data_IF_811659555523
#
_entry.id   IF_811659555523
#
_cell.length_a   1.000
_cell.length_b   1.000
_cell.length_c   1.000
_cell.angle_alpha   90.00
_cell.angle_beta   90.00
_cell.angle_gamma   90.00
#
_symmetry.space_group_name_H-M   'P 1'
#
loop_
_entity.id
_entity.type
_entity.pdbx_description
1 polymer ?
#
# COMPACT_ATOMS: atom_id res chain seq x y z
N UNK A 1 10.92 -17.42 -13.05
CA UNK A 1 10.18 -16.64 -11.48
C UNK A 1 10.01 -16.84 -10.33
N UNK A 2 10.22 -16.43 -9.40
CA UNK A 2 9.99 -16.94 -7.71
C UNK A 2 8.27 -16.54 -7.61
N UNK A 3 7.24 -17.53 -6.94
CA UNK A 3 6.71 -17.25 -6.86
C UNK A 3 6.53 -17.37 -5.56
N UNK A 4 5.82 -16.56 -4.67
CA UNK A 4 5.63 -16.47 -3.32
C UNK A 4 6.30 -17.48 -2.20
N UNK A 5 6.75 -17.37 -1.67
CA UNK A 5 7.06 -18.56 -0.51
C UNK A 5 6.14 -18.80 0.30
N UNK A 6 6.50 -20.50 0.29
CA UNK A 6 5.35 -21.13 0.40
C UNK A 6 4.77 -20.90 2.06
N UNK A 7 5.87 -20.23 2.89
CA UNK A 7 5.68 -19.70 4.34
C UNK A 7 4.02 -18.81 4.13
N UNK A 8 4.85 -17.95 2.97
CA UNK A 8 3.78 -16.47 2.96
C UNK A 8 2.70 -17.13 2.26
N UNK A 9 2.39 -18.19 1.37
CA UNK A 9 1.10 -18.61 0.84
C UNK A 9 0.48 -19.47 2.35
N UNK A 10 1.19 -19.92 3.05
CA UNK A 10 0.29 -20.55 4.23
C UNK A 10 -0.13 -19.24 5.14
N UNK A 11 0.75 -18.27 5.16
CA UNK A 11 0.61 -16.98 6.30
C UNK A 11 -0.85 -16.46 5.65
N UNK A 12 -0.98 -15.46 4.04
CA UNK A 12 -2.56 -15.80 3.86
C UNK A 12 -3.73 -16.72 3.52
N UNK A 13 -3.51 -18.24 3.69
CA UNK A 13 -4.39 -19.16 3.68
C UNK A 13 -4.93 -18.99 5.29
N UNK A 14 -4.22 -18.65 6.45
CA UNK A 14 -4.71 -18.14 7.98
C UNK A 14 -5.16 -17.16 8.04
N UNK A 15 -4.87 -15.99 7.11
CA UNK A 15 -5.35 -14.66 7.10
C UNK A 15 -6.45 -14.82 6.78
N UNK A 16 -6.85 -15.29 5.37
CA UNK A 16 -8.24 -15.54 4.74
C UNK A 16 -9.59 -16.54 5.24
N UNK A 17 -8.84 -17.59 6.49
CA UNK A 17 -9.76 -18.23 7.18
C UNK A 17 -9.80 -17.67 8.49
N UNK A 18 -9.16 -16.50 8.92
CA UNK A 18 -9.67 -16.55 10.16
C UNK A 18 -9.98 -14.87 10.80
N UNK A 19 -10.37 -13.81 9.42
CA UNK A 19 -10.02 -12.54 9.20
C UNK A 19 -10.91 -12.15 8.14
N UNK A 20 -12.49 -11.72 8.44
CA UNK A 20 -13.45 -11.16 7.37
C UNK A 20 -13.20 -9.93 7.04
N UNK A 21 -11.96 -9.92 5.86
CA UNK A 21 -11.49 -8.20 5.42
C UNK A 21 -12.21 -7.84 4.76
N UNK A 22 -14.14 -8.09 4.43
CA UNK A 22 -14.93 -6.98 4.33
C UNK A 22 -15.38 -6.13 5.05
N UNK A 23 -15.02 -6.77 6.32
CA UNK A 23 -15.23 -6.12 7.50
C UNK A 23 -14.42 -5.01 7.79
N UNK A 24 -12.79 -5.48 7.72
CA UNK A 24 -12.16 -4.68 8.21
C UNK A 24 -11.79 -3.22 7.35
N UNK A 25 -12.11 -3.51 5.97
CA UNK A 25 -12.89 -2.66 5.28
C UNK A 25 -13.49 -1.47 5.28
N UNK A 26 -14.55 -2.09 5.94
CA UNK A 26 -15.60 -0.98 6.40
C UNK A 26 -15.39 -0.11 7.70
N UNK A 27 -14.34 -1.27 8.88
CA UNK A 27 -13.51 -0.06 9.81
C UNK A 27 -12.58 0.91 9.47
N UNK A 28 -11.90 0.62 8.58
CA UNK A 28 -10.95 1.45 8.01
C UNK A 28 -10.94 2.86 8.60
N UNK A 29 -10.19 3.80 9.45
CA UNK A 29 -10.64 4.75 9.94
C UNK A 29 -8.63 5.35 10.20
N UNK A 30 -8.11 6.21 9.52
CA UNK A 30 -7.03 7.16 9.26
C UNK A 30 -7.32 8.86 9.27
N UNK A 31 -7.17 9.38 10.51
CA UNK A 31 -7.15 10.55 10.43
C UNK A 31 -8.39 10.83 9.97
N UNK A 32 -8.65 12.20 9.03
CA UNK A 32 -9.91 12.28 8.51
C UNK A 32 -10.82 11.38 7.36
N UNK A 33 -9.99 10.23 6.73
CA UNK A 33 -10.60 9.37 6.09
C UNK A 33 -11.42 8.28 6.85
N UNK A 34 -12.43 7.47 6.61
CA UNK A 34 -13.53 6.55 7.05
C UNK A 34 -14.20 6.20 5.91
N UNK A 35 -14.14 4.76 6.27
CA UNK A 35 -15.37 4.19 5.02
C UNK A 35 -16.50 4.82 5.36
N UNK A 36 -17.35 5.12 6.43
CA UNK A 36 -18.74 5.88 6.31
C UNK A 36 -18.48 7.36 5.78
N UNK A 37 -17.63 7.99 5.74
CA UNK A 37 -17.12 9.17 4.99
C UNK A 37 -16.86 9.13 3.74
N UNK A 38 -16.62 8.09 2.91
CA UNK A 38 -16.91 7.39 1.86
C UNK A 38 -14.98 7.38 1.15
N UNK A 39 -14.27 7.85 2.14
CA UNK A 39 -12.65 7.99 1.86
C UNK A 39 -11.77 9.48 1.28
N UNK A 40 -12.61 10.32 1.65
CA UNK A 40 -12.47 11.77 0.59
C UNK A 40 -11.05 12.12 0.71
N UNK A 41 -10.10 11.94 1.77
CA UNK A 41 -9.09 12.26 1.32
C UNK A 41 -7.93 11.38 0.18
N UNK A 42 -8.18 10.15 0.97
CA UNK A 42 -7.56 8.90 0.02
C UNK A 42 -8.46 8.82 -1.79
N UNK A 43 -9.54 9.04 -1.91
CA UNK A 43 -10.14 9.38 -2.76
C UNK A 43 -9.39 10.48 -3.88
N UNK A 44 -8.58 12.22 -3.55
CA UNK A 44 -8.70 13.21 -3.92
C UNK A 44 -6.78 12.46 -3.84
N UNK A 45 -6.26 11.91 -3.22
CA UNK A 45 -5.00 11.70 -3.21
C UNK A 45 -4.97 10.35 -4.66
N UNK A 46 -5.44 9.65 -4.98
CA UNK A 46 -5.30 8.55 -5.54
C UNK A 46 -6.18 8.73 -7.38
N UNK A 47 -6.98 9.73 -7.08
CA UNK A 47 -7.20 10.44 -8.63
C UNK A 47 -6.03 11.31 -9.43
N UNK A 48 -5.86 12.20 -7.97
CA UNK A 48 -4.52 12.94 -8.22
C UNK A 48 -3.39 12.45 -8.92
N UNK A 49 -2.74 11.36 -7.81
CA UNK A 49 -1.42 10.75 -8.24
C UNK A 49 -1.77 9.66 -9.26
N UNK A 50 -2.77 8.81 -9.32
CA UNK A 50 -2.58 8.48 -10.78
C UNK A 50 -3.03 9.22 -11.70
N UNK A 51 -3.16 10.14 -11.88
CA UNK A 51 -3.53 10.98 -13.26
C UNK A 51 -2.14 12.05 -13.47
N UNK A 52 -1.22 12.03 -12.79
CA UNK A 52 0.00 12.24 -12.67
C UNK A 52 1.26 11.40 -13.36
N UNK A 53 0.65 9.99 -12.69
CA UNK A 53 1.31 9.50 -12.83
C UNK A 53 0.91 8.58 -14.52
N UNK A 54 0.09 8.80 -15.06
CA UNK A 54 -0.63 8.33 -16.32
C UNK A 54 0.61 9.80 -17.23
N UNK A 55 0.43 10.84 -17.19
CA UNK A 55 0.88 11.45 -17.42
C UNK A 55 2.57 12.04 -17.37
N UNK A 56 2.98 11.12 -16.76
CA UNK A 56 4.73 10.50 -16.37
C UNK A 56 5.09 12.14 -15.58
N UNK A 57 4.12 12.97 -14.74
CA UNK A 57 4.28 14.25 -13.89
C UNK A 57 3.91 14.39 -12.36
N UNK A 58 4.44 12.85 -12.09
CA UNK A 58 4.34 12.87 -10.57
C UNK A 58 5.68 13.73 -10.04
N UNK A 59 6.00 14.15 -9.03
CA UNK A 59 6.90 15.39 -8.19
C UNK A 59 6.31 15.38 -7.04
N UNK A 60 7.59 16.89 -6.20
CA UNK A 60 7.54 17.06 -4.92
C UNK A 60 6.21 17.68 -4.18
N UNK A 61 5.39 18.35 -5.33
CA UNK A 61 3.88 18.70 -4.74
C UNK A 61 2.89 17.31 -4.40
N UNK A 62 3.62 16.31 -5.18
CA UNK A 62 2.70 14.86 -5.17
C UNK A 62 3.52 14.10 -3.89
N UNK A 63 4.18 14.40 -3.60
CA UNK A 63 4.96 13.60 -2.69
C UNK A 63 4.90 14.38 -1.32
N UNK A 64 4.55 15.83 -0.67
CA UNK A 64 4.16 16.41 0.26
C UNK A 64 2.51 16.43 0.45
N UNK A 65 1.68 15.85 -0.48
CA UNK A 65 0.42 15.42 -0.23
C UNK A 65 0.15 14.06 0.26
N UNK A 66 0.97 13.09 -0.29
CA UNK A 66 1.36 12.26 0.63
C UNK A 66 2.10 12.12 2.16
N UNK A 67 2.72 12.81 2.37
CA UNK A 67 3.44 13.32 3.47
C UNK A 67 2.58 13.44 4.48
N UNK A 68 1.72 14.48 4.25
CA UNK A 68 0.63 15.28 4.77
C UNK A 68 -0.67 14.50 5.27
N UNK A 69 -0.71 13.58 4.70
CA UNK A 69 -1.71 12.31 4.58
C UNK A 69 -1.32 11.36 5.68
N UNK A 70 0.24 10.79 5.29
CA UNK A 70 0.23 10.17 6.24
C UNK A 70 1.05 10.69 7.53
N UNK A 71 1.33 11.62 7.63
CA UNK A 71 1.54 12.14 8.91
C UNK A 71 3.15 12.34 9.12
N UNK A 72 3.75 12.62 8.38
CA UNK A 72 5.34 13.10 8.26
C UNK A 72 5.23 14.32 8.97
N UNK A 73 6.19 14.46 10.13
CA UNK A 73 5.98 15.63 10.99
C UNK A 73 6.94 16.82 10.16
N UNK A 74 8.11 16.33 9.21
CA UNK A 74 8.83 17.34 8.39
C UNK A 74 8.87 17.13 7.20
N UNK A 75 7.88 18.17 6.62
CA UNK A 75 7.76 17.49 5.45
C UNK A 75 8.24 18.76 4.29
N UNK A 76 8.88 20.09 4.93
CA UNK A 76 9.88 20.52 4.49
C UNK A 76 11.33 20.10 3.90
N UNK A 77 11.84 19.36 4.16
CA UNK A 77 13.07 18.30 4.10
C UNK A 77 12.16 17.35 2.95
N UNK A 78 11.41 17.53 2.18
CA UNK A 78 11.07 16.44 1.16
C UNK A 78 11.76 16.82 -0.09
N UNK A 79 12.50 16.46 -0.98
CA UNK A 79 13.12 16.79 -2.63
C UNK A 79 12.86 15.51 -3.38
N UNK A 80 12.73 15.91 -4.25
CA UNK A 80 12.19 15.28 -5.45
C UNK A 80 12.76 15.22 -6.76
N UNK A 81 13.31 14.50 -7.32
CA UNK A 81 13.30 15.08 -8.89
C UNK A 81 12.44 15.11 -9.54
N UNK A 82 12.25 16.26 -10.81
CA UNK A 82 11.04 16.65 -11.30
C UNK A 82 10.96 16.63 -13.00
N UNK A 83 10.07 16.25 -13.18
CA UNK A 83 9.43 14.93 -12.92
C UNK A 83 10.26 13.77 -12.39
N UNK A 84 9.55 12.50 -11.21
CA UNK A 84 9.98 11.47 -11.41
C UNK A 84 10.23 10.55 -12.39
N UNK A 85 11.25 10.15 -12.90
CA UNK A 85 11.31 8.84 -14.04
C UNK A 85 10.88 7.68 -13.36
N UNK A 86 9.33 7.45 -13.72
CA UNK A 86 8.65 5.63 -12.87
C UNK A 86 7.93 5.31 -13.82
N UNK A 87 8.39 4.82 -15.28
CA UNK A 87 7.58 3.67 -16.28
C UNK A 87 6.01 3.09 -15.74
N UNK A 88 5.43 4.03 -15.23
CA UNK A 88 3.86 2.99 -14.24
C UNK A 88 2.87 3.01 -15.08
N UNK A 89 2.62 4.06 -16.08
CA UNK A 89 1.79 3.43 -17.34
C UNK A 89 1.89 3.47 -18.75
N UNK A 90 1.64 2.44 -19.29
CA UNK A 90 1.90 2.00 -20.66
C UNK A 90 0.49 2.23 -21.95
N UNK A 91 0.44 2.91 -22.60
CA UNK A 91 -0.73 3.51 -23.39
C UNK A 91 -1.94 3.78 -22.36
N UNK A 92 -2.00 4.48 -20.94
CA UNK A 92 -2.94 5.00 -20.66
C UNK A 92 -3.16 3.70 -19.07
N UNK A 93 -2.93 2.52 -19.57
CA UNK A 93 -3.14 1.12 -18.35
C UNK A 93 -1.62 1.22 -17.39
N UNK A 94 -1.73 0.38 -16.50
CA UNK A 94 -0.57 0.30 -15.86
C UNK A 94 -0.16 -0.54 -16.25
N UNK A 95 0.92 -0.59 -16.34
CA UNK A 95 2.45 -1.45 -17.36
C UNK A 95 2.24 -2.82 -16.60
N UNK A 96 2.80 -3.79 -17.95
CA UNK A 96 2.05 -5.20 -16.72
C UNK A 96 3.26 -5.70 -16.68
N UNK A 97 4.48 -4.99 -16.47
CA UNK A 97 5.54 -5.76 -15.29
C UNK A 97 5.81 -5.14 -14.11
N UNK A 98 4.57 -4.38 -13.96
CA UNK A 98 4.60 -3.78 -12.52
C UNK A 98 4.45 -4.93 -11.16
N UNK A 99 3.60 -5.38 -11.38
CA UNK A 99 3.29 -6.75 -10.23
C UNK A 99 4.43 -7.08 -10.28
N UNK A 100 5.48 -7.82 -10.56
CA UNK A 100 6.57 -8.89 -10.97
C UNK A 100 7.60 -7.84 -10.60
N UNK A 101 7.73 -6.51 -11.04
CA UNK A 101 8.63 -5.40 -11.32
C UNK A 101 8.65 -4.69 -9.96
N UNK A 102 7.93 -4.58 -8.76
CA UNK A 102 7.44 -3.57 -7.78
C UNK A 102 8.75 -3.35 -7.24
N UNK A 103 9.45 -4.39 -6.93
CA UNK A 103 10.89 -3.99 -6.15
C UNK A 103 11.70 -3.20 -6.60
N UNK A 104 11.79 -3.24 -8.06
CA UNK A 104 12.39 -2.34 -9.04
C UNK A 104 12.13 -0.94 -8.94
N UNK A 105 10.39 -0.52 -9.13
CA UNK A 105 9.78 0.20 -9.35
C UNK A 105 10.36 0.95 -7.71
N UNK A 106 10.23 0.29 -6.73
CA UNK A 106 10.59 0.82 -5.55
C UNK A 106 12.06 1.28 -5.22
N UNK A 107 13.11 0.71 -5.91
CA UNK A 107 14.60 1.51 -6.13
C UNK A 107 14.93 2.81 -7.16
N UNK A 108 13.59 3.07 -7.96
CA UNK A 108 13.88 3.81 -8.98
C UNK A 108 13.54 4.68 -7.71
N UNK A 109 12.48 4.90 -7.36
CA UNK A 109 11.55 5.79 -6.60
C UNK A 109 12.24 6.08 -5.10
N UNK A 110 12.91 5.36 -4.61
CA UNK A 110 13.91 5.69 -3.49
C UNK A 110 15.10 6.75 -3.64
N UNK A 111 15.74 6.22 -5.32
CA UNK A 111 16.55 7.20 -5.63
C UNK A 111 16.69 8.38 -6.35
N UNK A 112 15.07 8.55 -6.18
CA UNK A 112 14.55 10.16 -6.83
C UNK A 112 14.24 10.49 -5.72
N UNK A 113 13.96 10.13 -4.41
CA UNK A 113 13.03 10.83 -3.70
C UNK A 113 13.99 10.90 -2.08
N UNK A 114 14.34 12.12 -1.65
CA UNK A 114 14.93 12.66 -0.77
C UNK A 114 13.52 12.91 0.34
N UNK A 115 13.93 12.42 1.89
CA UNK A 115 12.74 12.88 3.10
C UNK A 115 11.96 11.50 2.62
N UNK A 116 11.41 10.70 2.18
CA UNK A 116 11.19 9.54 2.28
C UNK A 116 11.68 8.43 3.02
N UNK A 117 11.34 7.50 3.36
CA UNK A 117 11.35 5.79 3.79
C UNK A 117 10.11 4.95 3.29
N UNK A 118 11.04 3.78 3.63
CA UNK A 118 10.01 2.25 3.19
C UNK A 118 8.32 2.82 2.77
N UNK A 119 7.86 3.26 4.18
CA UNK A 119 6.50 3.80 4.37
C UNK A 119 5.91 4.74 3.89
N UNK A 120 6.56 5.89 3.43
CA UNK A 120 6.26 6.62 1.95
C UNK A 120 7.01 6.68 0.45
N UNK A 121 7.85 5.96 0.60
CA UNK A 121 8.37 5.36 -1.31
C UNK A 121 6.82 4.86 -1.26
N UNK A 122 6.28 3.47 -0.42
CA UNK A 122 5.33 2.88 -0.69
C UNK A 122 3.86 3.15 -1.10
N UNK A 123 3.69 4.15 0.33
CA UNK A 123 2.44 4.76 0.03
C UNK A 123 2.09 6.17 -1.57
N UNK A 124 3.33 6.39 -1.75
CA UNK A 124 3.29 7.19 -3.40
C UNK A 124 3.11 6.26 -4.50
N UNK A 125 3.72 4.96 -4.34
CA UNK A 125 3.42 3.70 -5.33
C UNK A 125 1.92 3.38 -5.31
N UNK A 126 1.51 3.13 -4.02
CA UNK A 126 -0.37 2.82 -3.57
C UNK A 126 -1.07 3.79 -4.31
N UNK A 127 -0.73 5.44 -4.04
CA UNK A 127 -1.83 6.50 -4.21
C UNK A 127 -1.54 6.64 -6.22
N UNK A 128 -0.06 6.23 -6.67
CA UNK A 128 0.21 6.26 -7.91
C UNK A 128 -0.52 5.04 -8.77
N UNK A 129 -0.73 3.95 -8.27
CA UNK A 129 -1.50 2.46 -9.38
C UNK A 129 -1.61 1.83 -8.24
N UNK A 130 -3.30 2.29 -7.52
CA UNK A 130 -3.75 1.51 -6.48
C UNK A 130 -4.10 -0.12 -7.24
N UNK A 131 -4.76 0.02 -8.37
CA UNK A 131 -4.63 -1.47 -9.13
C UNK A 131 -3.71 -2.61 -9.04
N UNK A 132 -2.40 -1.66 -8.18
CA UNK A 132 -1.09 -2.58 -8.68
C UNK A 132 -0.71 -2.64 -6.94
N UNK A 133 -0.69 -1.43 -6.22
CA UNK A 133 0.28 -1.38 -5.31
C UNK A 133 -0.38 -1.05 -3.65
N UNK A 134 0.20 -1.84 -2.77
CA UNK A 134 -0.30 -1.22 -1.18
C UNK A 134 0.58 -0.42 -0.61
N UNK A 135 0.17 0.14 0.16
CA UNK A 135 1.23 1.01 1.08
C UNK A 135 1.99 -0.23 2.21
N UNK A 136 2.96 -0.40 2.70
CA UNK A 136 3.74 -0.44 4.03
C UNK A 136 3.56 0.37 4.88
N UNK A 137 2.85 0.33 5.85
CA UNK A 137 3.07 1.11 6.97
C UNK A 137 3.84 0.02 8.13
N UNK A 138 4.23 0.70 8.77
CA UNK A 138 4.66 0.14 10.12
C UNK A 138 3.65 -0.86 11.21
N UNK A 139 2.80 -0.56 10.92
CA UNK A 139 1.63 -1.15 11.84
C UNK A 139 1.12 -2.85 10.60
N UNK A 140 1.45 -2.51 9.43
CA UNK A 140 1.43 -4.39 8.43
C UNK A 140 2.65 -4.47 9.05
N UNK A 141 3.60 -4.08 8.88
CA UNK A 141 5.21 -5.08 9.72
C UNK A 141 4.97 -5.58 11.19
N UNK A 142 4.59 -4.80 11.99
CA UNK A 142 4.43 -5.27 13.31
C UNK A 142 3.52 -6.60 13.31
N UNK A 143 2.58 -6.74 12.35
CA UNK A 143 1.68 -7.99 12.31
C UNK A 143 1.37 -8.63 11.15
N UNK A 144 2.82 -8.87 10.32
CA UNK A 144 2.64 -9.75 8.84
C UNK A 144 4.29 -9.72 9.01
N UNK A 145 5.32 -8.76 9.40
CA UNK A 145 6.67 -9.18 9.41
C UNK A 145 7.36 -10.35 9.98
N UNK A 146 8.17 -10.01 10.02
CA UNK A 146 9.41 -10.91 10.44
C UNK A 146 8.85 -11.80 12.06
N UNK A 147 8.31 -10.79 12.87
CA UNK A 147 8.08 -11.11 14.17
C UNK A 147 6.85 -11.49 14.11
N UNK A 148 5.59 -11.43 13.37
CA UNK A 148 4.42 -12.10 13.38
C UNK A 148 4.53 -13.34 13.57
N UNK A 149 4.29 -13.63 14.58
CA UNK A 149 3.61 -15.28 15.00
C UNK A 149 2.55 -15.94 14.45
N UNK A 150 1.71 -15.23 13.66
CA UNK A 150 0.56 -15.89 13.23
C UNK A 150 0.75 -16.31 11.61
N UNK A 151 0.51 -15.06 11.66
CA UNK A 151 0.64 -14.92 9.80
C UNK A 151 2.07 -14.60 8.84
N UNK A 152 2.74 -13.68 9.50
CA UNK A 152 4.44 -14.04 8.52
C UNK A 152 4.53 -13.53 7.38
N UNK A 153 3.74 -12.82 6.48
CA UNK A 153 3.86 -12.44 5.33
C UNK A 153 5.33 -11.85 4.85
N UNK A 154 5.98 -11.20 5.43
CA UNK A 154 7.23 -10.36 5.13
C UNK A 154 8.08 -10.62 6.25
N UNK A 155 9.78 -10.40 5.87
CA UNK A 155 10.74 -10.98 6.59
C UNK A 155 11.05 -8.90 7.30
N UNK A 156 10.53 -8.38 6.75
CA UNK A 156 11.08 -6.75 7.13
C UNK A 156 10.37 -6.63 9.05
N UNK A 157 11.10 -6.11 9.59
CA UNK A 157 10.82 -5.28 10.96
C UNK A 157 10.69 -4.19 11.51
N UNK A 158 9.36 -3.84 12.27
CA UNK A 158 9.31 -2.48 12.82
C UNK A 158 10.09 -2.33 13.48
N UNK A 159 11.33 -1.16 13.52
CA UNK A 159 12.50 -0.66 14.87
C UNK A 159 12.01 -0.18 15.34
N UNK A 160 11.72 0.50 16.79
CA UNK A 160 11.33 1.37 17.21
C UNK A 160 12.40 2.12 17.79
N UNK A 161 12.06 3.34 17.74
CA UNK A 161 12.97 4.64 18.10
C UNK A 161 12.33 5.55 18.70
N UNK A 162 12.48 5.27 19.94
CA UNK A 162 11.58 5.73 21.22
C UNK A 162 10.14 6.14 21.25
N UNK A 163 9.58 7.07 21.25
CA UNK A 163 8.09 6.32 20.91
C UNK A 163 7.63 6.50 19.28
N UNK A 164 8.49 6.56 18.63
CA UNK A 164 8.09 5.82 17.20
C UNK A 164 8.47 4.79 16.45
N UNK A 165 7.65 4.24 15.54
CA UNK A 165 8.70 2.73 14.52
C UNK A 165 8.67 3.47 13.91
N UNK A 166 9.67 2.43 12.85
CA UNK A 166 10.26 3.07 11.74
C UNK A 166 10.57 1.55 10.97
N UNK A 167 10.07 1.41 9.21
CA UNK A 167 10.84 0.41 8.58
C UNK A 167 12.23 0.98 8.19
N UNK A 168 13.10 0.53 8.42
CA UNK A 168 14.50 0.90 8.28
C UNK A 168 14.85 0.30 6.61
N UNK A 169 15.39 1.70 5.78
CA UNK A 169 15.88 1.05 4.52
C UNK A 169 16.82 0.74 4.31
N UNK A 170 17.49 0.35 5.65
CA UNK A 170 18.73 -0.44 5.80
C UNK A 170 18.76 -2.04 6.13
N UNK A 171 17.24 -2.54 6.15
CA UNK A 171 17.33 -3.82 6.56
C UNK A 171 17.63 -5.03 4.94
N UNK A 172 18.09 -6.07 4.81
CA UNK A 172 18.66 -6.93 4.31
C UNK A 172 16.93 -7.05 3.04
N UNK A 173 15.63 -7.27 4.21
CA UNK A 173 14.50 -7.60 3.36
C UNK A 173 14.02 -6.28 2.56
N UNK A 174 14.57 -5.34 2.56
CA UNK A 174 14.06 -4.19 2.09
C UNK A 174 15.16 -3.90 0.66
N UNK A 175 14.55 -3.60 -0.88
CA UNK A 175 13.06 -3.13 -0.36
C UNK A 175 12.24 -4.76 -1.37
N UNK A 176 12.93 -5.52 -1.43
CA UNK A 176 12.50 -7.26 -1.88
C UNK A 176 11.13 -7.22 -1.25
N UNK A 177 10.97 -7.41 -0.08
CA UNK A 177 9.54 -7.45 0.58
C UNK A 177 8.16 -6.41 0.18
N UNK A 178 9.34 -4.89 -0.59
CA UNK A 178 7.66 -4.30 -1.47
C UNK A 178 7.36 -5.27 -2.75
N UNK A 179 7.96 -5.92 -3.28
CA UNK A 179 8.11 -7.32 -4.29
C UNK A 179 6.91 -8.27 -3.47
N UNK A 180 7.32 -8.92 -2.29
CA UNK A 180 6.38 -10.13 -1.88
C UNK A 180 5.28 -9.30 -1.21
N UNK A 181 5.21 -8.04 -0.77
CA UNK A 181 3.44 -7.35 -0.44
C UNK A 181 3.14 -7.25 -1.51
N UNK A 182 3.81 -6.53 -2.32
CA UNK A 182 2.29 -6.59 -3.94
C UNK A 182 2.09 -7.80 -4.61
N UNK A 183 2.72 -8.80 -4.56
CA UNK A 183 2.44 -9.84 -4.90
C UNK A 183 1.70 -10.87 -4.07
N UNK A 184 1.40 -10.65 -2.69
CA UNK A 184 0.51 -10.89 -1.61
C UNK A 184 -1.02 -10.30 -1.84
N UNK A 185 -0.82 -9.43 -2.10
CA UNK A 185 -1.95 -8.26 -1.81
C UNK A 185 -2.75 -8.91 -3.73
N UNK A 186 -1.88 -8.80 -4.55
CA UNK A 186 -2.99 -9.78 -5.51
C UNK A 186 -3.20 -11.10 -5.34
N UNK A 187 -2.33 -11.93 -4.46
CA UNK A 187 -3.02 -13.17 -4.73
C UNK A 187 -4.18 -13.03 -3.67
N UNK A 188 -4.22 -12.24 -2.21
CA UNK A 188 -5.33 -12.27 -1.84
C UNK A 188 -6.67 -11.30 -2.65
N UNK A 189 -6.27 -10.38 -3.03
CA UNK A 189 -7.69 -9.95 -4.14
C UNK A 189 -7.77 -10.83 -5.22
N UNK A 190 -6.93 -11.83 -5.81
CA UNK A 190 -7.29 -12.75 -7.03
C UNK A 190 -8.35 -13.59 -6.01
N UNK A 191 -8.35 -14.55 -5.25
CA UNK A 191 -8.82 -14.95 -4.30
C UNK A 191 -10.00 -14.94 -4.01
N UNK A 192 -10.52 -13.57 -3.43
CA UNK A 192 -11.32 -12.91 -2.69
C UNK A 192 -12.74 -12.46 -3.90
N UNK A 193 -11.55 -12.35 -4.64
CA UNK A 193 -12.73 -11.76 -6.00
C UNK A 193 -13.19 -13.06 -6.85
N UNK A 194 -12.54 -14.26 -6.84
CA UNK A 194 -12.72 -15.99 -7.88
C UNK A 194 -13.61 -16.89 -6.42
N UNK A 195 -13.86 -16.06 -5.01
CA UNK A 195 -14.83 -16.66 -4.66
C UNK A 195 -16.03 -15.98 -4.31
N UNK A 196 -15.71 -14.78 -4.98
CA UNK A 196 -17.44 -14.15 -5.09
C UNK A 196 -17.25 -13.17 -4.10
N UNK A 197 -16.87 -13.05 -3.32
CA UNK A 197 -16.75 -11.82 -2.16
C UNK A 197 -16.47 -10.56 -2.38
N UNK A 198 -17.40 -9.85 -2.77
CA UNK A 198 -17.48 -8.54 -2.95
C UNK A 198 -17.09 -7.84 -1.81
N UNK A 199 -16.42 -6.97 -2.36
CA UNK A 199 -15.75 -5.61 -1.91
C UNK A 199 -16.97 -4.61 -1.62
N UNK A 200 -16.74 -3.91 -0.57
CA UNK A 200 -17.74 -3.45 0.27
C UNK A 200 -17.17 -1.85 -0.17
N UNK A 201 -16.93 -1.05 -1.48
CA UNK A 201 -17.01 0.01 -1.62
C UNK A 201 -17.75 0.98 -1.41
N UNK A 202 -17.50 2.32 -0.79
CA UNK A 202 -18.20 2.98 -0.22
C UNK A 202 -18.40 3.73 -1.90
N UNK A 203 -19.92 4.38 -1.91
CA UNK A 203 -20.42 4.98 -3.30
C UNK A 203 -19.83 6.07 -3.52
N UNK A 204 -18.84 6.92 -3.41
CA UNK A 204 -18.26 7.81 -3.51
C UNK A 204 -17.27 6.83 -4.30
N UNK A 205 -15.88 6.05 -4.34
CA UNK A 205 -14.87 5.71 -4.95
C UNK A 205 -15.48 5.10 -6.30
N UNK A 206 -17.31 4.26 -5.95
CA UNK A 206 -17.55 4.35 -7.14
C UNK A 206 -18.08 4.82 -8.19
N UNK A 207 -18.72 6.16 -7.41
CA UNK A 207 -18.89 7.18 -8.36
C UNK A 207 -17.84 8.44 -9.40
N UNK A 208 -16.66 8.14 -8.45
CA UNK A 208 -15.38 8.74 -9.05
C UNK A 208 -15.19 8.08 -9.79
N UNK A 209 -15.55 6.74 -10.41
CA UNK A 209 -14.72 5.37 -11.14
C UNK A 209 -13.21 5.39 -10.49
N UNK A 210 -12.84 5.15 -9.54
CA UNK A 210 -11.71 4.70 -8.16
C UNK A 210 -11.70 3.26 -8.20
N UNK A 211 -12.62 2.70 -8.51
CA UNK A 211 -13.17 1.38 -8.22
C UNK A 211 -14.00 1.29 -9.00
N UNK A 212 -14.47 -0.26 -9.35
CA UNK A 212 -15.18 -1.76 -10.18
C UNK A 212 -16.30 -1.86 -8.56
N UNK A 213 -17.73 -1.40 -8.95
CA UNK A 213 -18.51 -2.38 -7.79
C UNK A 213 -17.73 -3.73 -6.97
N UNK A 214 -17.77 -4.21 -6.33
CA UNK A 214 -17.73 -5.34 -5.84
C UNK A 214 -16.07 -5.90 -5.73
N UNK A 215 -15.42 -5.37 -7.06
CA UNK A 215 -14.03 -6.23 -7.34
C UNK A 215 -12.73 -5.63 -6.60
N UNK A 216 -12.53 -5.92 -5.77
CA UNK A 216 -11.06 -6.14 -4.70
C UNK A 216 -9.74 -5.47 -5.56
N UNK A 217 -9.16 -4.77 -5.39
CA UNK A 217 -7.69 -4.32 -5.81
C UNK A 217 -6.91 -4.43 -4.87
N UNK A 218 -5.42 -4.36 -4.74
CA UNK A 218 -4.52 -4.72 -3.90
C UNK A 218 -4.16 -3.46 -3.22
N UNK A 219 -4.95 -2.38 -3.14
CA UNK A 219 -5.04 -0.95 -2.71
C UNK A 219 -5.97 -1.56 -1.52
N UNK A 220 -7.20 -2.46 -1.76
CA UNK A 220 -8.53 -2.35 -0.95
C UNK A 220 -8.32 -3.47 -0.06
N UNK A 221 -7.35 -4.07 -0.22
CA UNK A 221 -6.56 -5.25 0.42
C UNK A 221 -5.77 -4.65 1.66
N UNK A 222 -5.14 -3.98 1.04
CA UNK A 222 -4.13 -3.31 1.98
C UNK A 222 -4.64 -2.45 3.09
N UNK A 223 -5.61 -1.38 2.71
CA UNK A 223 -6.86 -0.92 3.45
C UNK A 223 -7.46 -2.00 4.07
N UNK A 224 -7.99 -2.95 3.89
CA UNK A 224 -8.32 -4.53 4.82
C UNK A 224 -7.24 -4.79 6.07
N UNK A 225 -5.97 -5.13 5.56
CA UNK A 225 -5.29 -5.70 6.18
C UNK A 225 -4.47 -4.04 7.38
N UNK A 226 -4.70 -3.43 7.17
CA UNK A 226 -4.12 -2.11 7.77
C UNK A 226 -5.26 -1.43 9.15
N UNK A 227 -6.80 -2.03 8.48
CA UNK A 227 -7.52 -1.80 9.92
C UNK A 227 -7.74 -3.00 10.81
N UNK A 228 -7.53 -4.17 10.13
CA UNK A 228 -6.93 -5.25 11.16
C UNK A 228 -5.60 -5.44 11.94
N UNK A 229 -4.02 -4.63 11.59
CA UNK A 229 -3.34 -4.22 11.80
C UNK A 229 -3.44 -3.01 13.02
N UNK A 230 -4.07 -2.25 12.56
CA UNK A 230 -4.76 -0.84 13.36
C UNK A 230 -5.16 -1.17 14.88
N UNK A 231 -6.16 -2.30 14.66
CA UNK A 231 -7.06 -3.18 15.93
C UNK A 231 -5.95 -3.48 16.65
N UNK A 232 -4.85 -4.37 15.87
CA UNK A 232 -4.22 -5.28 17.07
C UNK A 232 -2.65 -4.53 17.33
N UNK A 233 -2.41 -3.48 16.73
CA UNK A 233 -1.28 -2.78 17.30
C UNK A 233 -1.47 -1.74 18.23
N UNK A 234 -2.69 -1.50 18.88
CA UNK A 234 -3.32 -0.67 20.04
C UNK A 234 -3.04 0.88 18.96
N UNK A 235 -4.29 1.10 19.24
CA UNK A 235 -4.75 2.69 18.25
C UNK A 235 -4.97 4.11 19.70
N UNK A 236 -3.52 4.52 19.85
CA UNK A 236 -3.06 6.03 20.49
C UNK A 236 -1.98 6.52 19.64
#
# INVERSE_FOLDING_TARGET
MAGLPGATIAGIDRLLAGVDLAREYRTYRWKGDSWKDGFVQICTLERRLSDAARKNSLGQSHAINVAAWGGLPNTAGIQCREPLNLPLYKRGLPAPWLRDGAENVMRMLEGQIRGFGPTYCSKMLRFAVPSVFGAIDTRIVRVFGADAEHYRLLDLQATRSGPRWAILSAQEAWPADFGTWTMALHQIADRLNGEGTACPHPPLMVGLGLREPGVWLPADVEMAMFSYALAQTGGK
#
